data_IF_055482365924
#
_entry.id   IF_055482365924
#
_cell.length_a   1.000
_cell.length_b   1.000
_cell.length_c   1.000
_cell.angle_alpha   90.00
_cell.angle_beta   90.00
_cell.angle_gamma   90.00
#
_symmetry.space_group_name_H-M   'P 1'
#
loop_
_entity.id
_entity.type
_entity.pdbx_description
1 polymer ?
#
# COMPACT_ATOMS: atom_id res chain seq x y z
N UNK A 1 -15.53 -4.86 -28.62
CA UNK A 1 -14.84 -3.50 -29.11
C UNK A 1 -13.76 -3.31 -28.94
N UNK A 2 -12.61 -3.77 -29.69
CA UNK A 2 -11.13 -3.08 -29.85
C UNK A 2 -11.00 -1.95 -30.13
N UNK A 3 -10.95 -0.87 -29.03
CA UNK A 3 -11.14 0.24 -29.13
C UNK A 3 -10.16 1.43 -29.86
N UNK A 4 -8.98 0.37 -30.44
CA UNK A 4 -8.38 1.28 -31.37
C UNK A 4 -6.96 1.52 -30.77
N UNK A 5 -6.91 1.46 -29.55
CA UNK A 5 -5.87 1.66 -28.63
C UNK A 5 -4.43 0.78 -29.52
N UNK A 6 -3.52 1.35 -29.42
CA UNK A 6 -2.09 0.82 -30.11
C UNK A 6 -1.22 0.49 -29.09
N UNK A 7 -0.67 -0.61 -29.28
CA UNK A 7 0.50 -1.33 -27.77
C UNK A 7 1.35 -0.48 -27.12
N UNK A 8 1.29 -0.43 -26.05
CA UNK A 8 1.94 0.99 -25.59
C UNK A 8 3.36 -0.67 -24.74
N UNK A 9 4.24 -0.29 -25.25
CA UNK A 9 5.83 -0.97 -24.88
C UNK A 9 6.78 0.08 -23.61
N UNK A 10 6.34 0.67 -23.29
CA UNK A 10 7.46 1.89 -22.10
C UNK A 10 6.88 0.92 -20.53
N UNK A 11 6.10 -0.09 -20.35
CA UNK A 11 6.18 -0.39 -19.00
C UNK A 11 7.88 -1.54 -19.20
N UNK A 12 8.24 -0.70 -17.93
CA UNK A 12 9.83 -1.84 -17.54
C UNK A 12 9.85 -2.41 -16.30
N UNK A 13 8.90 -2.13 -15.15
CA UNK A 13 8.76 -2.46 -14.07
C UNK A 13 7.39 -2.85 -13.57
N UNK A 14 7.07 -3.75 -13.00
CA UNK A 14 5.85 -3.87 -11.86
C UNK A 14 6.19 -4.37 -10.55
N UNK A 15 5.58 -2.83 -9.58
CA UNK A 15 6.42 -3.07 -8.00
C UNK A 15 4.51 -3.44 -7.72
N UNK A 16 4.76 -4.78 -7.13
CA UNK A 16 3.47 -5.75 -6.28
C UNK A 16 3.85 -4.99 -4.82
N UNK A 17 2.21 -4.67 -4.06
CA UNK A 17 2.01 -4.77 -2.97
C UNK A 17 1.54 -5.64 -2.38
N UNK A 18 2.01 -6.18 -0.84
CA UNK A 18 1.77 -6.90 -0.10
C UNK A 18 2.73 -8.17 -0.68
N UNK A 19 3.21 -8.52 -1.66
CA UNK A 19 4.14 -9.89 -1.89
C UNK A 19 4.94 -10.12 -0.65
N UNK A 20 4.68 -11.12 -0.63
CA UNK A 20 5.79 -12.00 0.68
C UNK A 20 7.18 -12.08 0.24
N UNK A 21 7.05 -11.73 -1.35
CA UNK A 21 8.59 -11.56 -1.34
C UNK A 21 9.39 -10.50 -1.92
N UNK A 22 8.35 -9.12 -1.57
CA UNK A 22 9.04 -7.81 -0.99
C UNK A 22 11.12 -7.72 -0.97
N UNK A 23 10.92 -7.11 -1.61
CA UNK A 23 13.19 -6.58 -1.91
C UNK A 23 12.99 -5.02 -1.63
N UNK A 24 11.86 -4.53 -2.21
CA UNK A 24 12.34 -3.19 -1.77
C UNK A 24 11.20 -2.35 -1.01
N UNK A 25 11.68 -1.02 -0.53
CA UNK A 25 10.54 -0.40 0.40
C UNK A 25 10.62 1.20 -0.05
N UNK A 26 9.61 1.88 0.07
CA UNK A 26 9.67 3.59 -0.24
C UNK A 26 8.74 3.84 1.03
N UNK A 27 9.84 5.07 1.74
CA UNK A 27 9.54 5.86 2.76
C UNK A 27 8.45 6.40 2.97
N UNK A 28 7.68 6.16 3.82
CA UNK A 28 6.27 7.26 3.80
C UNK A 28 6.04 8.11 4.46
N UNK A 29 6.72 8.22 5.18
CA UNK A 29 6.42 9.41 6.24
C UNK A 29 5.60 10.50 5.79
N UNK A 30 6.33 11.13 4.98
CA UNK A 30 5.34 12.59 4.55
C UNK A 30 4.38 11.99 3.86
N UNK A 31 3.83 10.97 3.62
CA UNK A 31 2.55 10.51 3.00
C UNK A 31 1.63 9.64 4.33
N UNK A 32 1.95 9.28 4.70
CA UNK A 32 1.27 8.64 6.37
C UNK A 32 -0.43 9.14 6.40
N UNK A 33 -0.14 10.40 6.41
CA UNK A 33 -1.02 10.98 7.02
C UNK A 33 -2.89 11.44 5.84
N UNK A 34 -2.17 11.66 4.45
CA UNK A 34 -3.16 11.51 3.60
C UNK A 34 -3.54 9.80 3.10
N UNK A 35 -2.72 9.05 3.59
CA UNK A 35 -2.55 7.60 3.19
C UNK A 35 -3.86 6.72 4.35
N UNK A 36 -4.02 7.58 5.40
CA UNK A 36 -5.06 7.36 6.57
C UNK A 36 -6.38 8.14 6.31
N UNK A 37 -6.24 9.04 5.76
CA UNK A 37 -7.41 10.03 4.88
C UNK A 37 -8.40 9.01 4.56
N UNK A 38 -7.02 8.70 2.73
CA UNK A 38 -7.68 8.05 1.90
C UNK A 38 -8.38 6.46 2.51
N UNK A 39 -7.87 5.94 3.12
CA UNK A 39 -8.66 4.49 3.92
C UNK A 39 -10.07 5.17 4.76
N UNK A 40 -10.02 5.86 5.59
CA UNK A 40 -10.82 6.46 6.26
C UNK A 40 -11.43 6.84 5.45
N UNK A 41 -11.68 7.29 4.45
CA UNK A 41 -13.12 7.51 2.83
C UNK A 41 -13.79 6.78 2.72
N UNK A 42 -13.47 5.38 3.34
CA UNK A 42 -13.92 4.27 2.81
C UNK A 42 -14.71 3.74 3.75
N UNK A 43 -15.32 4.62 4.61
CA UNK A 43 -16.21 4.42 5.91
C UNK A 43 -17.25 3.58 5.57
N UNK A 44 -17.53 3.52 4.46
CA UNK A 44 -19.14 2.04 4.09
C UNK A 44 -18.58 1.01 4.89
N UNK A 45 -17.16 0.82 3.77
CA UNK A 45 -16.93 -0.90 3.76
C UNK A 45 -16.42 -0.56 5.14
N UNK A 46 -15.59 -0.16 5.98
CA UNK A 46 -14.60 0.26 7.37
C UNK A 46 -16.20 -0.26 8.51
N UNK A 47 -17.22 0.14 8.78
CA UNK A 47 -18.16 0.11 9.49
C UNK A 47 -18.94 -1.24 9.22
N UNK A 48 -18.34 -2.01 8.00
CA UNK A 48 -18.79 -3.13 8.02
C UNK A 48 -18.46 -4.16 8.15
N UNK A 49 -16.60 -4.17 8.85
CA UNK A 49 -16.02 -4.91 9.33
C UNK A 49 -16.56 -5.19 10.86
N UNK A 50 -15.75 -6.72 11.09
CA UNK A 50 -16.05 -6.97 12.56
C UNK A 50 -15.30 -6.04 13.37
N UNK A 51 -15.65 -6.05 15.04
CA UNK A 51 -15.53 -4.81 15.23
C UNK A 51 -13.73 -5.33 15.71
N UNK A 52 -13.84 -6.55 15.46
CA UNK A 52 -12.07 -6.86 16.13
C UNK A 52 -11.24 -6.70 14.82
N UNK A 53 -11.99 -6.47 13.99
CA UNK A 53 -11.26 -6.61 12.62
C UNK A 53 -10.01 -5.05 12.90
N UNK A 54 -8.76 -5.27 12.75
CA UNK A 54 -7.45 -4.47 13.10
C UNK A 54 -7.46 -3.17 12.16
N UNK A 55 -8.55 -3.26 10.58
CA UNK A 55 -8.96 -2.28 9.79
C UNK A 55 -9.97 -1.37 9.90
N UNK A 56 -10.92 -1.74 11.21
CA UNK A 56 -11.80 -0.75 11.17
C UNK A 56 -11.37 0.10 11.94
N UNK A 57 -9.94 0.29 12.37
CA UNK A 57 -9.49 1.86 12.61
C UNK A 57 -8.10 1.92 11.60
N UNK A 58 -8.77 3.12 10.93
CA UNK A 58 -7.58 3.26 9.70
C UNK A 58 -6.54 3.65 10.45
N UNK A 59 -6.23 4.60 10.79
CA UNK A 59 -5.63 5.18 11.57
C UNK A 59 -4.56 4.20 12.16
N UNK A 60 -5.02 3.44 13.10
CA UNK A 60 -4.16 2.38 13.89
C UNK A 60 -3.77 1.59 13.02
N UNK A 61 -4.63 0.99 12.02
CA UNK A 61 -4.28 0.00 11.02
C UNK A 61 -2.92 0.47 10.32
N UNK A 62 -3.27 1.31 9.56
CA UNK A 62 -1.87 1.91 8.74
C UNK A 62 -0.66 2.46 9.45
N UNK A 63 -0.77 2.91 10.43
CA UNK A 63 0.76 3.34 11.51
C UNK A 63 1.57 1.99 11.58
N UNK A 64 0.40 1.09 12.10
CA UNK A 64 1.19 -0.30 12.96
C UNK A 64 1.59 -0.80 11.70
N UNK A 65 0.82 -1.02 10.83
CA UNK A 65 1.61 -1.85 9.51
C UNK A 65 2.61 -1.19 9.09
N UNK A 66 2.57 -0.33 8.52
CA UNK A 66 3.98 0.93 8.40
C UNK A 66 5.23 1.13 8.66
N UNK A 67 4.84 1.01 10.36
CA UNK A 67 5.89 0.73 11.35
C UNK A 67 6.75 -0.39 11.31
N UNK A 68 6.04 -1.71 11.03
CA UNK A 68 6.50 -3.04 11.44
C UNK A 68 6.92 -3.27 9.76
N UNK A 69 7.04 -2.84 8.74
CA UNK A 69 7.49 -2.60 7.35
C UNK A 69 9.47 -1.88 7.82
N UNK A 70 8.49 -1.00 7.86
CA UNK A 70 10.07 0.62 8.34
C UNK A 70 10.93 -0.21 9.31
N UNK A 71 10.48 -1.57 9.97
CA UNK A 71 11.70 -2.16 11.00
C UNK A 71 12.87 -3.00 10.44
N UNK A 72 12.78 -3.02 8.86
CA UNK A 72 13.86 -3.55 8.10
C UNK A 72 14.00 -2.54 6.78
N UNK A 73 13.53 -1.33 7.11
CA UNK A 73 14.32 -0.05 6.53
C UNK A 73 14.16 1.04 7.03
N UNK A 74 15.78 0.91 7.96
CA UNK A 74 15.44 2.10 8.75
C UNK A 74 15.13 2.56 10.25
N UNK A 75 13.92 2.04 10.46
CA UNK A 75 13.20 2.65 11.18
C UNK A 75 12.17 3.58 10.66
N UNK A 76 11.72 4.07 10.03
CA UNK A 76 10.82 5.03 8.93
C UNK A 76 9.73 4.13 8.39
N UNK A 77 8.40 4.46 8.58
CA UNK A 77 7.20 4.36 7.94
C UNK A 77 7.17 3.76 6.60
N UNK A 78 7.07 2.62 5.88
CA UNK A 78 7.73 2.07 4.82
C UNK A 78 6.18 1.12 4.02
N UNK A 79 6.68 1.54 2.44
CA UNK A 79 5.40 0.10 1.77
C UNK A 79 6.62 -0.08 1.30
N UNK A 80 6.74 -2.22 1.53
CA UNK A 80 7.38 -3.09 0.47
C UNK A 80 6.34 -3.36 -0.12
N UNK A 81 7.54 -3.63 -1.74
CA UNK A 81 7.04 -3.82 -3.08
C UNK A 81 8.22 -5.13 -3.92
N UNK A 82 7.65 -5.89 -4.10
CA UNK A 82 8.01 -6.59 -5.17
C UNK A 82 8.71 -6.27 -6.70
N UNK A 83 9.86 -6.17 -7.09
CA UNK A 83 10.17 -5.65 -7.72
C UNK A 83 9.97 -6.17 -9.52
N UNK A 84 9.49 -6.46 -10.26
CA UNK A 84 9.40 -6.95 -11.42
C UNK A 84 9.94 -6.54 -12.51
N UNK A 85 11.35 -6.72 -13.26
CA UNK A 85 11.46 -6.75 -14.48
C UNK A 85 10.55 -6.84 -15.62
N UNK A 86 10.25 -6.25 -16.61
CA UNK A 86 9.48 -7.11 -17.82
C UNK A 86 10.25 -6.75 -19.50
#
# INVERSE_FOLDING_TARGET
>A
MEEGHEPWPGVRWLAVGGSPASTYAVDVTDGLEAGIEALAAHAGYLASLPPDNPMADAAGYLTTKLTRFGARFGGVPALPFEIIGI
#
